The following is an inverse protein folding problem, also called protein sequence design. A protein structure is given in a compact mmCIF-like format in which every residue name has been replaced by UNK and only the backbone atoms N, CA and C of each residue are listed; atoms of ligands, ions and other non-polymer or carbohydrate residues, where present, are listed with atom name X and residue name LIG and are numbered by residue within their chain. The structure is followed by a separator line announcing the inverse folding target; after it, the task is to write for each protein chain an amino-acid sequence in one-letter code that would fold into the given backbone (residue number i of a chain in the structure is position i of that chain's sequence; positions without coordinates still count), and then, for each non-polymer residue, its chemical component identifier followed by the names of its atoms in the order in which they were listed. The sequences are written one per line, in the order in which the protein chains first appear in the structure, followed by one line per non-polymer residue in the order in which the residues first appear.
data_IF_480317549067
#
_entry.id   IF_480317549067
#
_cell.length_a   1.000
_cell.length_b   1.000
_cell.length_c   1.000
_cell.angle_alpha   90.00
_cell.angle_beta   90.00
_cell.angle_gamma   90.00
#
_symmetry.space_group_name_H-M   'P 1'
#
loop_
_entity.id
_entity.type
_entity.pdbx_description
1 polymer ?
#
# COMPACT_ATOMS: atom_id res chain seq x y z
N UNK A 1 2.82 8.49 9.69
CA UNK A 1 4.54 8.31 9.82
C UNK A 1 4.50 7.27 8.82
N UNK A 2 6.19 7.29 8.45
CA UNK A 2 6.52 6.17 7.48
C UNK A 2 7.28 4.82 8.88
N UNK A 3 7.06 4.03 8.89
CA UNK A 3 7.25 2.77 9.54
C UNK A 3 8.55 2.65 9.61
N UNK A 4 9.08 2.48 10.50
CA UNK A 4 11.01 1.74 10.22
C UNK A 4 10.66 0.36 10.04
N UNK A 5 10.62 -0.01 9.06
CA UNK A 5 10.48 -1.34 7.99
C UNK A 5 11.67 -2.17 8.61
N UNK A 6 12.99 -1.36 8.35
CA UNK A 6 14.29 -2.18 8.44
C UNK A 6 14.06 -2.85 9.48
N UNK A 7 14.08 -2.17 10.94
CA UNK A 7 13.99 -2.61 12.51
C UNK A 7 12.95 -3.81 12.70
N UNK A 8 11.46 -3.33 12.06
CA UNK A 8 10.59 -4.63 12.34
C UNK A 8 11.48 -6.08 11.39
N UNK A 9 12.36 -5.75 10.18
CA UNK A 9 12.11 -7.13 9.32
C UNK A 9 13.25 -7.35 10.02
N UNK A 10 14.24 -6.76 10.85
CA UNK A 10 15.28 -7.70 11.42
C UNK A 10 14.97 -8.13 13.04
N UNK A 11 14.13 -7.92 13.94
CA UNK A 11 13.47 -8.44 14.78
C UNK A 11 12.69 -9.30 14.74
N UNK A 12 11.80 -9.52 13.83
CA UNK A 12 11.11 -10.48 13.21
C UNK A 12 11.77 -11.82 12.61
N UNK A 13 12.75 -11.65 11.87
CA UNK A 13 14.08 -12.60 11.14
C UNK A 13 14.28 -13.09 12.67
N UNK A 14 14.48 -12.36 13.68
CA UNK A 14 15.44 -12.86 14.60
C UNK A 14 14.46 -14.33 15.40
N UNK A 15 13.86 -14.21 15.37
CA UNK A 15 12.33 -15.44 15.89
C UNK A 15 12.33 -16.32 15.05
N UNK A 16 12.42 -16.12 13.52
CA UNK A 16 12.32 -16.44 12.48
C UNK A 16 10.74 -16.41 12.17
N UNK A 17 9.99 -15.34 12.50
CA UNK A 17 8.99 -14.56 11.90
C UNK A 17 9.14 -13.98 10.43
N UNK A 18 8.03 -14.20 9.54
CA UNK A 18 8.06 -13.86 7.85
C UNK A 18 7.34 -12.39 8.17
N UNK A 19 8.02 -10.74 7.55
CA UNK A 19 7.03 -9.80 7.07
C UNK A 19 6.37 -9.72 5.80
N UNK A 20 5.63 -8.77 5.94
CA UNK A 20 4.70 -8.79 5.24
C UNK A 20 4.30 -6.82 5.06
N UNK A 21 4.76 -7.24 4.12
CA UNK A 21 4.30 -5.32 3.95
C UNK A 21 3.60 -4.58 2.86
N UNK A 22 2.80 -4.06 3.82
CA UNK A 22 1.47 -3.32 2.91
C UNK A 22 1.95 -1.89 2.10
N UNK A 23 2.18 -2.02 1.28
CA UNK A 23 3.18 -0.51 0.57
C UNK A 23 1.90 0.08 -0.11
N UNK A 24 0.75 0.14 0.00
CA UNK A 24 -0.34 0.85 -0.58
C UNK A 24 0.46 2.11 -1.07
N UNK A 25 0.20 2.56 0.25
CA UNK A 25 0.54 4.15 0.54
C UNK A 25 2.01 4.69 0.71
N UNK A 26 3.22 3.95 0.06
CA UNK A 26 4.54 3.80 0.42
C UNK A 26 4.92 4.15 -1.47
N UNK A 27 4.73 2.90 -2.11
CA UNK A 27 4.93 2.77 -3.69
C UNK A 27 4.49 3.50 -4.65
N UNK A 28 3.37 4.20 -4.36
CA UNK A 28 2.67 5.47 -5.24
C UNK A 28 3.57 6.75 -4.96
N UNK A 29 4.24 6.99 -3.49
CA UNK A 29 4.65 8.46 -3.30
C UNK A 29 5.97 8.85 -2.89
N UNK A 30 6.92 7.40 -2.88
CA UNK A 30 8.44 7.44 -2.82
C UNK A 30 9.19 6.55 -3.21
N UNK A 31 10.28 6.12 -3.43
CA UNK A 31 11.04 5.48 -3.48
C UNK A 31 11.19 4.15 -2.76
N UNK A 32 10.53 3.23 -2.96
CA UNK A 32 10.61 1.92 -2.56
C UNK A 32 11.52 0.87 -3.11
N UNK A 33 12.42 -0.17 -2.43
CA UNK A 33 13.34 -1.09 -2.70
C UNK A 33 12.47 -2.13 -1.65
N UNK A 34 11.95 -3.35 -1.99
CA UNK A 34 11.67 -4.72 -1.12
C UNK A 34 12.64 -5.12 -1.30
N UNK A 35 13.62 -5.54 -1.77
CA UNK A 35 15.11 -6.32 -1.82
C UNK A 35 15.51 -6.01 -0.48
N UNK A 36 15.97 -4.20 -0.79
CA UNK A 36 16.63 -3.97 0.30
C UNK A 36 16.12 -3.72 1.86
N UNK A 37 14.84 -3.72 1.83
CA UNK A 37 14.28 -3.30 2.98
C UNK A 37 14.18 -4.62 3.79
N UNK A 38 14.75 -5.47 3.12
CA UNK A 38 14.74 -7.36 3.20
C UNK A 38 13.28 -7.71 3.55
N UNK A 39 11.49 -7.08 3.31
CA UNK A 39 11.01 -8.20 3.89
C UNK A 39 10.63 -9.55 2.59
N UNK A 40 9.64 -10.07 2.63
CA UNK A 40 9.70 -11.35 2.40
C UNK A 40 8.36 -11.43 1.74
N UNK A 41 7.39 -10.51 1.74
CA UNK A 41 6.22 -10.64 0.89
C UNK A 41 5.93 -8.69 1.06
N UNK A 42 5.55 -8.01 -0.24
CA UNK A 42 4.67 -7.03 -0.12
C UNK A 42 3.59 -6.82 -1.59
N UNK A 43 2.70 -5.75 -0.60
CA UNK A 43 1.40 -5.69 -1.86
C UNK A 43 0.91 -4.28 -1.72
N UNK A 44 0.94 -3.82 -3.15
CA UNK A 44 0.48 -2.72 -3.38
C UNK A 44 -0.68 -2.86 -4.55
N UNK A 45 -1.62 -1.69 -4.40
CA UNK A 45 -3.10 -1.30 -5.04
C UNK A 45 -2.67 -0.86 -6.85
N UNK A 46 -2.58 -0.85 -7.96
CA UNK A 46 -2.49 -0.23 -8.81
C UNK A 46 -3.57 1.22 -8.92
N UNK A 47 -4.56 0.83 -8.51
CA UNK A 47 -5.36 2.43 -8.52
C UNK A 47 -4.62 3.53 -7.16
N UNK A 48 -3.66 3.33 -6.24
CA UNK A 48 -3.72 4.30 -5.62
C UNK A 48 -1.96 4.71 -6.42
N UNK A 49 -1.72 4.03 -7.41
CA UNK A 49 -0.16 4.79 -8.09
C UNK A 49 -0.44 5.23 -9.51
N UNK A 50 -2.06 5.60 -9.84
CA UNK A 50 -2.25 6.18 -10.80
C UNK A 50 -3.16 4.70 -12.01
N UNK A 51 -2.94 3.91 -11.71
CA UNK A 51 -3.70 2.56 -12.50
C UNK A 51 -4.67 2.53 -12.58
N UNK A 52 -5.52 1.57 -13.96
CA UNK A 52 -6.65 1.00 -13.36
C UNK A 52 -6.85 0.57 -12.11
N UNK A 53 -8.35 0.69 -11.76
CA UNK A 53 -8.86 -0.25 -10.79
C UNK A 53 -9.13 -1.87 -11.22
N UNK A 54 -8.93 -2.41 -9.86
CA UNK A 54 -8.77 -4.14 -10.67
C UNK A 54 -7.55 -4.83 -10.66
N UNK A 55 -6.27 -4.04 -10.43
CA UNK A 55 -5.05 -4.91 -10.68
C UNK A 55 -4.44 -4.44 -9.23
N UNK A 56 -3.21 -5.23 -8.93
CA UNK A 56 -2.16 -4.83 -8.10
C UNK A 56 -1.09 -5.70 -7.94
N UNK A 57 -0.51 -5.76 -7.20
CA UNK A 57 1.07 -6.50 -7.44
C UNK A 57 1.27 -7.34 -5.83
N UNK A 58 1.43 -8.56 -5.68
CA UNK A 58 2.20 -9.11 -4.62
C UNK A 58 3.98 -9.51 -5.37
N UNK A 59 4.60 -8.98 -4.18
CA UNK A 59 6.07 -9.49 -4.15
C UNK A 59 6.05 -10.43 -3.25
N UNK A 60 6.95 -10.97 -4.07
CA UNK A 60 7.31 -12.41 -2.66
C UNK A 60 8.63 -12.66 -2.76
N UNK A 61 9.59 -13.14 -1.87
CA UNK A 61 11.12 -13.59 -2.15
C UNK A 61 11.02 -15.05 -2.55
N UNK A 62 11.22 -15.12 -4.06
CA UNK A 62 11.58 -16.59 -4.76
C UNK A 62 11.39 -18.11 -4.04
N UNK A 63 12.65 -17.90 -3.09
CA UNK A 63 12.57 -19.26 -2.26
C UNK A 63 11.26 -19.50 -1.61
N UNK A 64 10.51 -18.10 -0.59
CA UNK A 64 9.63 -18.49 -0.19
C UNK A 64 8.35 -18.95 -0.86
N UNK A 65 7.96 -18.09 -2.17
CA UNK A 65 7.54 -18.56 -2.90
C UNK A 65 7.52 -19.95 -3.75
N UNK A 66 8.46 -20.30 -4.00
CA UNK A 66 8.85 -21.60 -4.39
C UNK A 66 8.20 -22.60 -3.39
N UNK A 67 8.48 -22.54 -2.05
CA UNK A 67 8.24 -23.85 -0.79
C UNK A 67 6.50 -23.42 -0.59
N UNK A 68 5.86 -22.30 -0.88
CA UNK A 68 4.51 -22.35 -0.67
C UNK A 68 3.68 -23.04 -2.14
N UNK A 69 2.74 -24.03 -1.71
CA UNK A 69 1.30 -24.02 -2.55
C UNK A 69 0.53 -22.80 -2.88
N UNK A 70 0.03 -23.01 -3.94
CA UNK A 70 -0.70 -22.03 -4.64
C UNK A 70 -1.84 -21.30 -3.30
N UNK A 71 -2.53 -20.17 -3.59
CA UNK A 71 -3.36 -19.55 -2.58
C UNK A 71 -5.28 -20.59 -3.60
N UNK A 72 -4.72 -19.84 -4.99
CA UNK A 72 -6.23 -20.18 -5.97
C UNK A 72 -5.74 -21.14 -6.76
N UNK A 73 -6.67 -22.10 -7.80
CA UNK A 73 -6.31 -23.16 -8.52
C UNK A 73 -7.01 -22.79 -8.99
N UNK A 74 -6.78 -22.42 -10.56
CA UNK A 74 -7.68 -22.33 -12.01
C UNK A 74 -6.35 -22.78 -13.40
N UNK A 75 -7.34 -22.09 -14.17
CA UNK A 75 -6.72 -22.21 -15.67
C UNK A 75 -4.92 -21.53 -15.65
N UNK A 76 -4.33 -22.06 -16.87
CA UNK A 76 -2.89 -21.32 -16.77
C UNK A 76 -1.58 -21.60 -15.81
N UNK A 77 -1.92 -22.30 -14.50
CA UNK A 77 -1.10 -22.06 -13.67
C UNK A 77 -0.92 -23.54 -13.21
N UNK A 78 -1.72 -24.66 -13.99
CA UNK A 78 -1.65 -26.04 -13.30
C UNK A 78 -0.51 -26.66 -14.51
N UNK A 79 0.22 -27.59 -13.86
CA UNK A 79 1.26 -28.21 -15.33
C UNK A 79 0.40 -29.85 -15.81
N UNK A 80 0.02 -30.66 -14.90
CA UNK A 80 -0.56 -31.62 -14.73
C UNK A 80 -1.43 -32.04 -13.71
N UNK A 81 -2.66 -32.53 -14.42
CA UNK A 81 -3.85 -32.77 -13.44
C UNK A 81 -4.03 -34.80 -13.50
N UNK A 82 -4.31 -35.65 -12.77
CA UNK A 82 -4.96 -36.57 -12.50
C UNK A 82 -6.08 -36.27 -11.81
N UNK A 83 -7.06 -37.96 -11.31
CA UNK A 83 -7.88 -38.20 -10.53
C UNK A 83 -7.16 -37.74 -8.96
N UNK A 84 -6.06 -38.25 -9.02
CA UNK A 84 -4.94 -38.64 -7.16
C UNK A 84 -4.05 -37.24 -7.09
N UNK A 85 -3.83 -36.20 -8.11
CA UNK A 85 -2.78 -35.44 -7.72
C UNK A 85 -2.90 -34.15 -8.87
N UNK A 86 -2.89 -33.33 -8.42
CA UNK A 86 -2.32 -32.27 -9.35
C UNK A 86 -0.95 -31.53 -9.45
N UNK A 87 -0.42 -31.07 -10.17
CA UNK A 87 1.33 -30.58 -9.94
C UNK A 87 0.60 -28.91 -10.60
N UNK A 88 1.60 -28.09 -9.94
CA UNK A 88 1.23 -26.82 -10.71
C UNK A 88 2.88 -26.00 -11.19
N UNK A 89 2.42 -25.09 -11.89
CA UNK A 89 3.24 -24.09 -12.87
C UNK A 89 4.59 -23.52 -11.37
N UNK A 90 5.92 -23.61 -11.87
CA UNK A 90 6.08 -22.36 -10.67
C UNK A 90 6.14 -21.07 -10.48
N UNK A 91 6.52 -20.53 -9.72
CA UNK A 91 6.23 -18.90 -9.47
C UNK A 91 7.18 -18.38 -10.48
N UNK A 92 6.30 -16.80 -11.38
CA UNK A 92 5.03 -16.51 -10.67
C UNK A 92 3.95 -17.46 -11.11
N UNK A 93 3.79 -17.95 -11.93
CA UNK A 93 2.32 -18.60 -12.87
C UNK A 93 1.60 -19.22 -11.52
N UNK A 94 2.27 -19.89 -10.91
CA UNK A 94 1.33 -20.54 -9.52
C UNK A 94 0.55 -19.65 -8.92
N UNK A 95 0.86 -18.65 -8.83
CA UNK A 95 -0.13 -17.62 -8.31
C UNK A 95 -1.10 -16.68 -8.75
N UNK A 96 -0.67 -16.95 -10.48
CA UNK A 96 -1.72 -16.60 -11.41
C UNK A 96 -3.16 -17.44 -12.00
N UNK A 97 -4.38 -17.70 -10.97
CA UNK A 97 -4.91 -18.37 -11.44
C UNK A 97 -5.90 -17.73 -12.54
N UNK A 98 -6.01 -19.01 -13.49
CA UNK A 98 -7.24 -17.90 -14.56
C UNK A 98 -6.67 -17.18 -15.62
N UNK A 99 -7.65 -16.73 -16.13
CA UNK A 99 -7.01 -15.40 -17.46
C UNK A 99 -6.76 -14.39 -16.77
N UNK A 100 -5.56 -14.20 -16.85
CA UNK A 100 -5.26 -12.41 -16.31
C UNK A 100 -5.95 -11.14 -16.38
N UNK A 101 -6.28 -10.08 -16.06
CA UNK A 101 -6.53 -9.22 -15.72
C UNK A 101 -5.73 -7.91 -16.84
N UNK A 102 -5.74 -8.53 -18.34
CA UNK A 102 -5.07 -8.01 -19.28
C UNK A 102 -4.41 -6.45 -19.24
N UNK A 103 -6.07 -5.61 -19.64
CA UNK A 103 -6.18 -4.45 -20.00
C UNK A 103 -5.96 -3.52 -18.50
N UNK A 104 -5.56 -4.04 -17.32
CA UNK A 104 -5.71 -3.27 -16.06
C UNK A 104 -4.89 -3.52 -15.92
N UNK A 105 -3.72 -4.21 -16.45
CA UNK A 105 -2.38 -4.37 -16.02
C UNK A 105 -1.04 -3.44 -16.86
N UNK A 106 -1.97 -3.71 -18.71
CA UNK A 106 -1.29 -2.47 -19.43
C UNK A 106 -1.62 -1.18 -18.69
N UNK A 107 -2.69 -0.85 -18.60
CA UNK A 107 -2.53 0.64 -17.90
C UNK A 107 -1.72 0.76 -16.82
N UNK A 108 -1.43 -0.35 -15.80
CA UNK A 108 -0.41 -0.40 -14.85
C UNK A 108 0.77 0.12 -15.16
N UNK A 109 1.39 -0.93 -16.31
CA UNK A 109 2.66 -0.52 -17.02
C UNK A 109 2.59 1.21 -17.37
N UNK A 110 1.96 1.19 -17.96
CA UNK A 110 1.92 3.21 -18.61
C UNK A 110 1.90 3.91 -17.21
N UNK A 111 1.34 3.60 -15.84
CA UNK A 111 1.18 4.04 -14.72
C UNK A 111 2.63 4.04 -14.18
N UNK A 112 3.13 3.19 -14.03
CA UNK A 112 4.63 3.12 -14.13
C UNK A 112 5.38 3.67 -15.26
N UNK A 113 5.62 3.56 -15.98
CA UNK A 113 6.36 4.31 -17.06
C UNK A 113 6.31 5.82 -16.97
N UNK A 114 5.37 6.93 -16.88
CA UNK A 114 4.45 7.98 -16.46
C UNK A 114 4.96 7.85 -14.95
N UNK A 115 5.01 7.07 -13.89
CA UNK A 115 5.63 8.10 -12.71
C UNK A 115 7.39 7.56 -12.76
N UNK A 116 8.02 7.08 -13.47
CA UNK A 116 9.37 6.62 -13.70
C UNK A 116 10.03 7.72 -14.33
N UNK A 117 8.75 8.19 -15.20
CA UNK A 117 9.60 9.58 -16.17
C UNK A 117 9.62 10.97 -15.28
N UNK A 118 8.54 10.75 -14.09
CA UNK A 118 8.85 12.18 -13.12
C UNK A 118 10.01 11.85 -12.03
N UNK A 119 10.04 10.95 -12.33
CA UNK A 119 11.53 10.70 -10.96
C UNK A 119 10.71 10.03 -9.58
N UNK A 120 10.79 8.92 -8.83
CA UNK A 120 10.23 8.97 -7.28
C UNK A 120 10.93 9.74 -6.32
N UNK A 121 11.71 9.97 -7.08
CA UNK A 121 12.48 11.11 -5.38
C UNK A 121 11.89 12.71 -5.66
N UNK A 122 11.67 13.05 -6.90
CA UNK A 122 11.05 14.40 -7.55
C UNK A 122 9.54 13.79 -6.69
N UNK A 123 8.97 12.93 -6.70
CA UNK A 123 7.08 12.92 -6.76
C UNK A 123 7.49 13.13 -4.95
N UNK A 124 8.24 12.72 -4.51
CA UNK A 124 8.35 12.64 -3.13
C UNK A 124 9.12 13.73 -2.39
N UNK A 125 9.96 14.63 -2.79
CA UNK A 125 10.81 15.41 -2.70
C UNK A 125 8.80 17.06 -2.88
N UNK A 126 7.71 16.62 -3.65
CA UNK A 126 7.18 17.56 -3.97
C UNK A 126 5.85 17.38 -2.67
N UNK A 127 5.65 16.06 -2.93
CA UNK A 127 4.52 16.02 -1.77
C UNK A 127 5.22 16.26 -0.21
N UNK A 128 6.38 16.06 0.07
CA UNK A 128 7.07 16.59 1.13
C UNK A 128 6.81 18.29 1.53
N UNK A 129 7.08 19.05 0.39
CA UNK A 129 7.08 20.60 0.32
C UNK A 129 5.00 20.61 0.44
N UNK A 130 4.60 20.31 0.18
CA UNK A 130 3.00 20.34 0.04
C UNK A 130 2.59 20.38 1.53
N UNK A 131 3.46 18.67 1.70
CA UNK A 131 2.78 18.04 3.33
C UNK A 131 3.08 19.47 4.58
N UNK A 132 4.42 19.84 4.43
CA UNK A 132 5.12 20.55 5.44
C UNK A 132 4.14 21.95 5.17
N UNK A 133 3.41 22.58 3.77
CA UNK A 133 2.66 23.79 3.88
C UNK A 133 1.15 23.23 4.53
N UNK A 134 0.65 22.03 4.24
CA UNK A 134 -0.95 21.67 4.84
C UNK A 134 -0.75 21.78 6.22
N UNK A 135 0.74 21.10 7.08
CA UNK A 135 0.95 21.28 8.32
C UNK A 135 0.85 22.02 9.14
N UNK A 136 1.85 23.70 8.06
CA UNK A 136 2.08 24.31 9.10
C UNK A 136 0.67 25.84 9.49
N UNK A 137 0.11 25.29 7.98
CA UNK A 137 -0.96 26.33 7.74
C UNK A 137 -2.84 25.51 8.78
N UNK A 138 -2.82 24.15 8.74
CA UNK A 138 -3.31 23.94 9.87
C UNK A 138 -3.36 23.67 11.15
N UNK A 139 -1.82 23.78 11.70
CA UNK A 139 -1.36 24.26 12.93
C UNK A 139 -1.89 25.19 13.15
N UNK A 140 -2.14 26.72 12.39
CA UNK A 140 -2.56 27.38 12.75
C UNK A 140 -4.25 27.58 13.36
N UNK A 141 -4.93 26.55 13.00
CA UNK A 141 -6.70 26.81 13.09
C UNK A 141 -6.77 26.22 14.74
N UNK A 142 -7.49 27.07 15.33
CA UNK A 142 -7.75 26.36 16.99
C UNK A 142 -8.91 25.22 16.71
N UNK A 143 -8.20 24.55 17.87
CA UNK A 143 -9.20 23.06 17.44
C UNK A 143 -8.85 21.98 16.94
N UNK A 144 -8.02 22.87 15.55
CA UNK A 144 -7.71 21.30 15.00
C UNK A 144 -6.49 20.21 15.40
N UNK A 145 -6.68 19.20 15.82
CA UNK A 145 -5.06 18.12 16.06
C UNK A 145 -4.54 17.65 14.96
N UNK A 146 -3.13 17.98 14.90
CA UNK A 146 -2.98 16.97 13.90
C UNK A 146 -2.84 15.12 14.48
N UNK A 147 -2.84 14.19 13.48
CA UNK A 147 -3.16 13.23 14.59
C UNK A 147 -1.77 12.66 14.07
N UNK A 148 0.05 11.91 14.78
CA UNK A 148 0.99 11.54 14.36
C UNK A 148 1.73 12.79 14.23
N UNK A 149 2.91 12.83 13.63
CA UNK A 149 4.22 13.46 12.86
C UNK A 149 3.44 14.68 12.65
N UNK A 150 4.13 15.85 13.10
CA UNK A 150 3.51 17.03 13.05
C UNK A 150 5.00 18.31 12.11
N UNK A 151 6.09 17.70 11.27
CA UNK A 151 6.67 17.98 10.76
C UNK A 151 6.76 17.08 9.66
N UNK A 152 7.61 17.31 8.59
CA UNK A 152 7.12 16.33 7.33
C UNK A 152 8.39 14.87 7.00
N UNK A 153 9.13 15.17 8.26
CA UNK A 153 10.07 14.16 8.64
C UNK A 153 9.64 13.09 8.64
N UNK A 154 9.86 11.75 8.22
CA UNK A 154 9.20 10.43 8.55
C UNK A 154 7.63 10.09 8.35
N UNK A 155 7.25 11.03 7.77
CA UNK A 155 6.20 11.09 7.23
C UNK A 155 5.72 10.90 5.54
N UNK A 156 4.44 10.05 5.51
CA UNK A 156 3.84 10.41 4.22
C UNK A 156 2.99 11.55 3.76
N UNK A 157 2.21 11.69 2.88
CA UNK A 157 1.70 12.84 2.04
C UNK A 157 0.33 12.81 2.69
N UNK A 158 -0.42 12.09 3.45
CA UNK A 158 -1.58 11.93 4.13
C UNK A 158 -1.30 12.18 5.38
N UNK A 159 -2.49 13.46 5.76
CA UNK A 159 -2.44 14.17 7.36
C UNK A 159 -3.74 13.95 7.52
N UNK A 160 -3.67 13.07 8.67
CA UNK A 160 -4.84 12.41 9.55
C UNK A 160 -4.91 13.88 10.70
N UNK A 161 -6.18 14.73 11.11
CA UNK A 161 -6.26 15.58 11.94
C UNK A 161 -8.05 15.37 12.29
N UNK A 162 -8.08 15.93 13.94
CA UNK A 162 -9.52 15.67 14.43
C UNK A 162 -9.62 17.52 14.65
N UNK A 163 -11.17 17.38 14.82
CA UNK A 163 -11.57 18.78 15.30
C UNK A 163 -12.31 18.66 16.37
N UNK A 164 -12.26 19.69 17.84
CA UNK A 164 -12.81 19.65 19.14
C UNK A 164 -14.36 20.03 18.68
N UNK A 165 -15.11 19.03 19.29
CA UNK A 165 -16.29 18.70 19.01
C UNK A 165 -17.05 18.57 17.62
N UNK A 166 -16.47 17.99 17.03
CA UNK A 166 -16.75 17.79 15.40
C UNK A 166 -16.79 16.47 15.05
N UNK A 167 -17.76 15.90 14.93
CA UNK A 167 -18.02 14.39 14.54
C UNK A 167 -17.04 14.62 12.64
N UNK A 168 -16.34 12.76 12.36
CA UNK A 168 -15.36 13.24 11.36
C UNK A 168 -15.81 13.25 10.28
N UNK A 169 -17.39 12.72 10.06
CA UNK A 169 -18.37 12.39 8.75
C UNK A 169 -18.48 13.70 8.47
N UNK A 170 -18.76 14.61 9.86
CA UNK A 170 -19.58 16.14 9.60
C UNK A 170 -17.89 16.79 8.98
N UNK A 171 -17.02 16.95 9.69
CA UNK A 171 -16.02 17.51 8.71
C UNK A 171 -15.88 17.01 7.17
N UNK A 172 -16.28 15.85 6.73
CA UNK A 172 -16.12 15.19 5.20
C UNK A 172 -17.04 15.61 4.56
N UNK A 173 -18.43 15.82 5.09
CA UNK A 173 -19.40 16.38 4.38
C UNK A 173 -19.06 17.90 4.15
N UNK A 174 -18.96 19.06 5.48
CA UNK A 174 -18.47 20.32 4.97
C UNK A 174 -17.52 20.46 3.95
N UNK A 175 -16.32 19.68 4.02
CA UNK A 175 -15.01 19.70 2.89
C UNK A 175 -15.43 19.33 1.66
N UNK A 176 -16.27 18.65 1.37
CA UNK A 176 -17.14 18.04 0.10
C UNK A 176 -17.92 19.06 -0.47
N UNK A 177 -18.68 19.66 0.18
CA UNK A 177 -19.80 20.69 -0.10
C UNK A 177 -18.88 22.30 -0.47
N UNK A 178 -17.41 22.24 0.09
CA UNK A 178 -16.70 23.55 -0.81
C UNK A 178 -15.47 22.52 -1.72
N UNK A 179 -16.29 21.86 -1.73
CA UNK A 179 -15.13 20.50 -3.06
C UNK A 179 -13.64 20.45 -2.83
N UNK A 180 -13.78 20.10 -2.00
CA UNK A 180 -12.42 19.10 -1.39
C UNK A 180 -12.57 17.50 -1.09
N UNK A 181 -12.45 17.09 -1.48
CA UNK A 181 -12.01 15.39 -0.80
C UNK A 181 -11.44 15.26 -0.29
N UNK A 182 -12.02 14.88 0.91
CA UNK A 182 -11.21 14.06 1.85
C UNK A 182 -11.88 12.67 2.36
N UNK A 183 -11.21 12.08 3.24
CA UNK A 183 -11.66 10.91 4.01
C UNK A 183 -11.98 10.51 5.16
N UNK A 184 -13.22 10.10 5.27
CA UNK A 184 -13.28 10.21 6.76
C UNK A 184 -13.65 9.31 7.49
N UNK A 185 -13.04 8.96 8.83
CA UNK A 185 -12.72 7.59 9.42
C UNK A 185 -13.05 8.09 10.95
N UNK A 186 -13.81 6.94 11.51
CA UNK A 186 -14.23 7.29 12.83
C UNK A 186 -13.32 6.81 14.02
N UNK A 187 -12.43 5.79 13.56
CA UNK A 187 -11.34 5.50 13.97
C UNK A 187 -10.14 5.18 13.22
N UNK A 188 -9.16 5.44 14.12
CA UNK A 188 -7.85 5.32 13.72
C UNK A 188 -6.95 4.17 13.85
N UNK A 189 -7.46 3.32 14.16
CA UNK A 189 -6.92 1.48 14.31
C UNK A 189 -8.39 0.81 13.52
N UNK A 190 -7.47 -0.24 12.86
CA UNK A 190 -8.38 -1.16 12.38
C UNK A 190 -9.32 -1.83 13.58
N UNK A 191 -10.56 -2.29 13.47
CA UNK A 191 -11.51 -2.89 14.95
C UNK A 191 -10.74 -4.53 14.75
N UNK A 192 -9.65 -4.57 15.82
CA UNK A 192 -9.36 -5.78 16.59
C UNK A 192 -10.46 -6.28 16.94
N UNK A 193 -11.44 -6.68 16.19
CA UNK A 193 -13.08 -7.52 16.63
C UNK A 193 -12.39 -9.13 16.50
N UNK A 194 -12.33 -9.58 17.55
CA UNK A 194 -12.18 -11.43 17.18
C UNK A 194 -13.06 -11.77 16.07
N UNK A 195 -13.40 -12.06 15.41
CA UNK A 195 -14.62 -12.59 15.00
C UNK A 195 -14.54 -14.41 15.42
N UNK A 196 -14.84 -15.22 16.11
CA UNK A 196 -14.79 -16.42 16.83
C UNK A 196 -15.88 -16.99 16.02
#
# INVERSE_FOLDING_TARGET
AITDVATVVERAHQVGALVVLDACQSVPHMPVNFTALGVDFAAFSGHKMLAPSGVGVLYGRAQILQALPPFLTGGSMIEHVTMEKTTYAPPPQRYEAGVPNMSQVVGLGAAVEYLDSLGMDNVFAHEQEITSYALQELGKLTGVHIVGPTTPENRGSAISFTIDGIHSHDIGQFLDDDGIAAVSYTHLTLPTTPYV
#
